data_IF_035342206579
#
_entry.id   IF_035342206579
#
_cell.length_a   1.000
_cell.length_b   1.000
_cell.length_c   1.000
_cell.angle_alpha   90.00
_cell.angle_beta   90.00
_cell.angle_gamma   90.00
#
_symmetry.space_group_name_H-M   'P 1'
#
loop_
_entity.id
_entity.type
_entity.pdbx_description
1 polymer ?
#
# COMPACT_ATOMS: atom_id res chain seq x y z
N UNK A 1 -6.80 9.57 -7.93
CA UNK A 1 -5.80 8.58 -6.61
C UNK A 1 -5.30 10.04 -5.91
N UNK A 2 -4.66 10.76 -5.81
CA UNK A 2 -4.13 11.89 -4.68
C UNK A 2 -4.80 12.33 -4.00
N UNK A 3 -6.28 12.37 -4.23
CA UNK A 3 -7.74 13.38 -3.58
C UNK A 3 -7.74 11.96 -2.21
N UNK A 4 -7.97 10.71 -2.75
CA UNK A 4 -8.78 9.74 -2.26
C UNK A 4 -7.94 9.90 -0.56
N UNK A 5 -6.33 9.40 -1.31
CA UNK A 5 -5.02 9.28 0.04
C UNK A 5 -5.07 10.14 0.72
N UNK A 6 -5.32 11.53 0.44
CA UNK A 6 -5.41 12.83 0.99
C UNK A 6 -6.69 13.23 2.38
N UNK A 7 -7.87 12.95 1.63
CA UNK A 7 -8.70 12.68 2.68
C UNK A 7 -8.72 11.42 3.44
N UNK A 8 -7.97 9.98 3.40
CA UNK A 8 -7.93 9.14 4.37
C UNK A 8 -7.25 9.58 5.61
N UNK A 9 -6.09 10.25 4.99
CA UNK A 9 -5.00 10.92 5.54
C UNK A 9 -5.81 11.64 7.05
N UNK A 10 -6.36 12.53 6.35
CA UNK A 10 -7.35 13.82 7.03
C UNK A 10 -8.04 13.20 8.14
N UNK A 11 -8.59 11.70 7.75
CA UNK A 11 -9.80 10.85 9.05
C UNK A 11 -8.93 10.71 10.14
N UNK A 12 -7.67 10.96 10.58
CA UNK A 12 -6.92 10.20 12.00
C UNK A 12 -6.99 8.77 11.41
N UNK A 13 -6.92 7.93 11.08
CA UNK A 13 -6.55 6.63 10.62
C UNK A 13 -5.09 6.25 10.83
N UNK A 14 -5.37 5.24 11.85
CA UNK A 14 -3.48 4.70 12.31
C UNK A 14 -3.22 4.24 10.59
N UNK A 15 -1.69 4.59 10.83
CA UNK A 15 -0.90 4.30 9.47
C UNK A 15 -1.13 2.67 8.84
N UNK A 16 -1.75 1.99 9.33
CA UNK A 16 -1.62 0.54 9.26
C UNK A 16 -3.00 0.71 8.51
N UNK A 17 -4.00 1.20 9.19
CA UNK A 17 -5.55 1.50 8.41
C UNK A 17 -5.33 1.90 7.18
N UNK A 18 -4.55 3.21 6.62
CA UNK A 18 -3.80 3.91 5.84
C UNK A 18 -3.32 2.95 4.52
N UNK A 19 -2.25 2.06 5.05
CA UNK A 19 -1.56 0.97 4.25
C UNK A 19 -2.89 -0.50 3.44
N UNK A 20 -3.11 -1.05 4.31
CA UNK A 20 -4.21 -1.59 4.15
C UNK A 20 -5.20 -1.46 2.87
N UNK A 21 -5.67 0.08 3.49
CA UNK A 21 -6.76 1.03 2.81
C UNK A 21 -6.11 0.84 0.67
N UNK A 22 -4.36 1.28 0.85
CA UNK A 22 -3.80 1.35 -0.37
C UNK A 22 -4.09 -0.21 -1.18
N UNK A 23 -3.39 -1.03 0.00
CA UNK A 23 -3.35 -2.68 -0.75
C UNK A 23 -4.61 -2.82 -1.66
N UNK A 24 -5.89 -2.17 -0.93
CA UNK A 24 -7.13 -2.53 -1.33
C UNK A 24 -7.53 -1.86 -2.54
N UNK A 25 -7.22 -0.19 -2.74
CA UNK A 25 -6.88 0.03 -3.89
C UNK A 25 -6.43 -0.45 -5.33
N UNK A 26 -4.97 -1.04 -4.77
CA UNK A 26 -4.28 -1.70 -5.66
C UNK A 26 -4.67 -3.01 -6.27
N UNK A 27 -5.36 -4.00 -5.37
CA UNK A 27 -6.18 -5.24 -5.46
C UNK A 27 -7.13 -4.51 -6.60
N UNK A 28 -7.92 -3.23 -6.39
CA UNK A 28 -9.16 -2.99 -7.22
C UNK A 28 -8.82 -2.89 -8.72
N UNK A 29 -7.58 -1.95 -9.03
CA UNK A 29 -7.03 -1.55 -9.75
C UNK A 29 -6.47 -2.91 -10.88
N UNK A 30 -5.96 -3.82 -9.96
CA UNK A 30 -5.04 -4.81 -10.78
C UNK A 30 -6.55 -5.76 -11.36
N UNK A 31 -7.62 -6.01 -10.32
CA UNK A 31 -8.71 -7.21 -10.77
C UNK A 31 -9.07 -6.56 -12.28
N UNK A 32 -9.29 -5.17 -11.88
CA UNK A 32 -9.81 -4.28 -13.20
C UNK A 32 -9.34 -4.19 -14.35
N UNK A 33 -7.95 -4.27 -14.52
CA UNK A 33 -7.09 -4.59 -15.41
C UNK A 33 -6.82 -5.52 -16.15
N UNK A 34 -6.89 -7.07 -15.14
CA UNK A 34 -7.15 -8.26 -15.44
C UNK A 34 -8.46 -8.55 -16.69
N UNK A 35 -9.44 -8.00 -15.88
CA UNK A 35 -10.98 -7.58 -16.71
C UNK A 35 -11.33 -7.43 -18.33
N UNK A 36 -10.59 -6.18 -18.14
CA UNK A 36 -10.25 -5.39 -19.51
C UNK A 36 -9.68 -6.18 -20.11
N UNK A 37 -8.30 -6.48 -19.79
CA UNK A 37 -7.28 -6.87 -20.63
C UNK A 37 -7.51 -8.62 -21.32
N UNK A 38 -8.30 -9.07 -20.24
CA UNK A 38 -9.26 -10.43 -20.80
C UNK A 38 -10.25 -10.60 -22.09
N UNK A 39 -11.22 -9.03 -22.27
CA UNK A 39 -11.92 -9.23 -22.91
C UNK A 39 -11.62 -8.70 -24.13
N UNK A 40 -10.32 -7.62 -24.09
CA UNK A 40 -9.64 -7.12 -25.37
C UNK A 40 -8.65 -7.89 -25.86
N UNK A 41 -8.84 -9.55 -25.17
CA UNK A 41 -7.47 -10.16 -25.69
C UNK A 41 -6.13 -9.69 -25.51
N UNK A 42 -5.46 -8.91 -24.97
CA UNK A 42 -4.49 -8.34 -24.72
C UNK A 42 -3.66 -8.38 -23.80
N UNK A 43 -2.63 -9.46 -24.30
CA UNK A 43 -1.94 -10.24 -23.59
C UNK A 43 -0.58 -9.12 -23.36
N UNK A 44 -0.54 -8.04 -23.54
CA UNK A 44 0.69 -7.15 -22.63
C UNK A 44 -0.42 -6.52 -21.66
N UNK A 45 -1.51 -6.08 -21.39
CA UNK A 45 -2.72 -5.94 -20.02
C UNK A 45 -2.17 -6.63 -19.19
N UNK A 46 -2.59 -8.08 -19.69
CA UNK A 46 -2.55 -9.08 -18.63
C UNK A 46 -0.49 -9.31 -18.22
N UNK A 47 0.47 -9.07 -18.90
CA UNK A 47 1.86 -8.93 -18.03
C UNK A 47 1.85 -7.29 -17.12
N UNK A 48 1.09 -6.73 -17.71
CA UNK A 48 1.18 -5.58 -16.89
C UNK A 48 0.25 -5.51 -15.35
N UNK A 49 -0.46 -6.35 -15.57
CA UNK A 49 -1.33 -6.52 -13.70
C UNK A 49 -0.42 -7.66 -13.58
N UNK A 50 0.29 -8.38 -13.94
CA UNK A 50 0.91 -9.29 -13.47
C UNK A 50 2.47 -8.28 -12.77
N UNK A 51 2.80 -7.69 -13.69
CA UNK A 51 3.97 -6.41 -13.12
C UNK A 51 3.59 -5.96 -11.77
N UNK A 52 2.42 -5.31 -11.85
CA UNK A 52 1.43 -4.50 -10.54
C UNK A 52 1.15 -5.02 -9.62
N UNK A 53 1.51 -6.56 -9.57
CA UNK A 53 1.32 -7.46 -8.33
C UNK A 53 2.46 -7.40 -7.55
N UNK A 54 3.41 -7.82 -8.57
CA UNK A 54 4.49 -7.64 -8.23
C UNK A 54 5.39 -6.91 -7.43
N UNK A 55 5.17 -5.41 -7.58
CA UNK A 55 5.01 -4.28 -7.12
C UNK A 55 4.63 -3.88 -6.14
N UNK A 56 3.18 -3.96 -6.00
CA UNK A 56 2.54 -4.08 -4.54
C UNK A 56 2.74 -5.04 -3.35
N UNK A 57 3.48 -6.07 -3.73
CA UNK A 57 4.25 -6.87 -2.82
C UNK A 57 5.65 -6.18 -2.47
N UNK A 58 6.01 -5.36 -3.22
CA UNK A 58 7.49 -5.04 -2.40
C UNK A 58 6.93 -3.61 -1.80
N UNK A 59 6.22 -3.21 -2.30
CA UNK A 59 5.57 -1.92 -1.84
C UNK A 59 5.29 -2.18 -0.44
N UNK A 60 4.86 -3.25 -0.02
CA UNK A 60 4.10 -3.45 1.40
C UNK A 60 5.17 -4.21 2.21
N UNK A 61 6.20 -4.57 1.55
CA UNK A 61 6.71 -5.13 2.30
C UNK A 61 7.85 -3.71 2.68
N UNK A 62 8.38 -2.74 1.92
CA UNK A 62 8.76 -2.03 2.53
C UNK A 62 7.94 -0.74 3.19
N UNK A 63 7.05 -0.56 3.17
CA UNK A 63 5.97 0.17 4.15
C UNK A 63 5.98 -0.46 5.23
N UNK A 64 5.44 -1.82 5.27
CA UNK A 64 5.92 -2.74 7.05
C UNK A 64 7.52 -2.47 7.25
N UNK A 65 8.06 -2.83 6.63
CA UNK A 65 9.71 -2.12 7.37
C UNK A 65 9.76 -1.03 7.81
N UNK A 66 9.49 0.19 7.30
CA UNK A 66 9.48 1.51 8.01
C UNK A 66 8.51 1.40 8.89
N UNK A 67 7.63 1.17 8.74
CA UNK A 67 6.20 1.51 10.54
C UNK A 67 7.10 0.57 11.26
N UNK A 68 7.92 -1.03 11.44
CA UNK A 68 8.68 -1.28 12.41
C UNK A 68 9.68 -0.73 12.92
N UNK A 69 10.22 0.61 12.03
CA UNK A 69 11.26 0.87 12.12
C UNK A 69 10.83 2.13 13.10
N UNK A 70 10.10 2.72 12.80
CA UNK A 70 9.28 3.67 13.25
C UNK A 70 8.87 3.12 14.59
N UNK A 71 8.03 2.26 14.86
CA UNK A 71 7.58 1.98 15.98
C UNK A 71 8.57 1.99 17.33
N UNK A 72 10.26 0.81 16.73
CA UNK A 72 11.31 1.30 17.13
C UNK A 72 11.70 2.03 17.68
N UNK A 73 11.89 3.44 17.17
CA UNK A 73 12.81 4.46 17.34
C UNK A 73 11.30 5.49 18.69
N UNK A 74 9.93 5.31 18.03
CA UNK A 74 9.36 5.95 19.19
C UNK A 74 9.27 5.30 20.56
N UNK A 75 9.68 3.85 20.97
CA UNK A 75 9.58 3.28 21.89
C UNK A 75 11.08 2.91 22.74
N UNK A 76 12.38 3.83 21.96
CA UNK A 76 13.56 4.00 22.33
C UNK A 76 13.09 6.18 23.23
N UNK A 77 12.50 6.54 22.33
CA UNK A 77 13.12 7.37 23.22
C UNK A 77 12.12 7.51 24.17
N UNK A 78 10.62 7.38 24.74
CA UNK A 78 9.93 7.17 26.26
C UNK A 78 11.15 6.67 26.83
N UNK A 79 12.18 5.54 27.07
CA UNK A 79 13.09 5.23 28.10
C UNK A 79 13.93 6.40 28.48
N UNK A 80 14.51 7.05 26.93
CA UNK A 80 14.86 8.04 27.22
C UNK A 80 14.72 9.12 28.32
N UNK A 81 13.62 9.82 28.23
CA UNK A 81 12.52 10.57 28.95
C UNK A 81 12.35 9.96 30.51
N UNK A 82 12.93 9.00 31.03
CA UNK A 82 12.39 7.95 31.98
C UNK A 82 13.77 8.19 33.24
N UNK A 83 15.21 8.40 32.48
CA UNK A 83 16.20 8.54 33.09
C UNK A 83 16.97 10.23 33.39
#
# INVERSE_FOLDING_TARGET
MEFILLILAVIGLNIIDIYIMLELLIIGCTIDNIWISSIDNDMVGLLYSLLQIIISGIESAIGLAIFVGYNKLRGSDDILISL
#
